data_IF_513254902783
#
_entry.id   IF_513254902783
#
_cell.length_a   1.000
_cell.length_b   1.000
_cell.length_c   1.000
_cell.angle_alpha   90.00
_cell.angle_beta   90.00
_cell.angle_gamma   90.00
#
_symmetry.space_group_name_H-M   'P 1'
#
loop_
_entity.id
_entity.type
_entity.pdbx_description
1 polymer ?
#
# COMPACT_ATOMS: atom_id res chain seq x y z
N UNK A 1 -16.13 -32.46 22.44
CA UNK A 1 -15.75 -31.06 21.50
C UNK A 1 -14.37 -30.41 22.41
N UNK A 2 -15.19 -29.84 23.80
CA UNK A 2 -13.95 -29.13 24.68
C UNK A 2 -12.18 -29.65 25.08
N UNK A 3 -12.33 -31.11 25.58
CA UNK A 3 -11.16 -31.41 25.70
C UNK A 3 -10.12 -31.11 24.42
N UNK A 4 -10.75 -31.36 23.02
CA UNK A 4 -9.73 -31.91 21.71
C UNK A 4 -9.87 -30.08 21.88
N UNK A 5 -10.52 -29.55 21.49
CA UNK A 5 -10.36 -27.69 21.59
C UNK A 5 -8.99 -27.31 22.31
N UNK A 6 -8.79 -27.68 23.77
CA UNK A 6 -8.23 -27.11 24.80
C UNK A 6 -6.64 -28.03 24.47
N UNK A 7 -6.44 -28.86 24.12
CA UNK A 7 -5.57 -30.21 23.47
C UNK A 7 -4.98 -28.88 22.10
N UNK A 8 -5.59 -28.96 21.23
CA UNK A 8 -5.24 -28.09 20.34
C UNK A 8 -4.64 -26.80 20.42
N UNK A 9 -5.79 -26.24 20.99
CA UNK A 9 -5.16 -24.56 21.58
C UNK A 9 -3.35 -24.59 22.00
N UNK A 10 -3.19 -25.57 23.41
CA UNK A 10 -1.86 -25.40 23.88
C UNK A 10 -0.90 -26.21 22.62
N UNK A 11 -1.20 -26.67 21.78
CA UNK A 11 0.01 -27.14 20.83
C UNK A 11 -0.34 -26.49 19.55
N UNK A 12 -1.28 -25.28 19.11
CA UNK A 12 -1.08 -24.28 17.94
C UNK A 12 -1.67 -22.88 18.76
N UNK A 13 -0.88 -22.32 19.25
CA UNK A 13 -1.42 -20.96 19.97
C UNK A 13 -0.76 -19.99 18.97
N UNK A 14 -2.41 -19.50 18.57
CA UNK A 14 -2.46 -18.61 17.22
C UNK A 14 -2.30 -16.77 18.81
N UNK A 15 -1.73 -15.93 18.66
CA UNK A 15 -1.15 -14.94 19.90
C UNK A 15 -2.31 -14.04 19.56
N UNK A 16 -2.85 -13.54 18.52
CA UNK A 16 -4.32 -12.74 19.02
C UNK A 16 -5.27 -13.16 19.64
N UNK A 17 -5.50 -14.38 19.69
CA UNK A 17 -6.57 -15.22 19.84
C UNK A 17 -6.49 -15.23 21.77
N UNK A 18 -7.70 -15.09 22.44
CA UNK A 18 -8.11 -16.03 24.03
C UNK A 18 -8.67 -16.80 23.89
N UNK A 19 -9.21 -17.43 24.66
CA UNK A 19 -9.45 -19.24 25.14
C UNK A 19 -11.07 -19.37 24.31
N UNK A 20 -12.09 -18.01 24.23
CA UNK A 20 -13.51 -17.99 24.01
C UNK A 20 -13.02 -17.68 22.46
N UNK A 21 -12.32 -17.66 21.85
CA UNK A 21 -11.85 -17.31 20.28
C UNK A 21 -11.69 -18.72 19.68
N UNK A 22 -11.19 -19.52 20.34
CA UNK A 22 -10.66 -21.05 20.14
C UNK A 22 -11.68 -21.64 20.57
N UNK A 23 -12.94 -21.61 21.40
CA UNK A 23 -14.63 -22.16 21.58
C UNK A 23 -15.32 -21.85 20.34
N UNK A 24 -15.13 -20.42 19.98
CA UNK A 24 -16.33 -20.01 19.10
C UNK A 24 -16.17 -20.66 17.63
N UNK A 25 -14.63 -20.50 17.21
CA UNK A 25 -14.00 -21.39 16.22
C UNK A 25 -14.80 -23.03 16.07
N UNK A 26 -14.31 -23.27 16.98
CA UNK A 26 -14.72 -24.79 17.40
C UNK A 26 -15.96 -25.12 17.33
N UNK A 27 -16.66 -24.18 17.75
CA UNK A 27 -18.12 -24.17 17.92
C UNK A 27 -18.32 -23.85 15.88
N UNK A 28 -17.98 -23.32 15.35
CA UNK A 28 -18.45 -23.02 13.90
C UNK A 28 -18.51 -23.96 13.00
N UNK A 29 -16.72 -24.76 13.39
CA UNK A 29 -16.53 -25.83 12.53
C UNK A 29 -17.69 -27.34 12.83
N UNK A 30 -18.14 -27.32 14.25
CA UNK A 30 -18.90 -28.39 14.51
C UNK A 30 -20.26 -28.24 14.07
N UNK A 31 -20.96 -27.09 14.04
CA UNK A 31 -22.15 -26.86 13.13
C UNK A 31 -21.93 -27.18 11.87
N UNK A 32 -21.06 -26.78 11.04
CA UNK A 32 -20.91 -27.17 9.86
C UNK A 32 -21.06 -28.82 9.59
N UNK A 33 -19.98 -29.21 10.39
CA UNK A 33 -19.80 -30.63 10.43
C UNK A 33 -21.15 -31.30 10.56
N UNK A 34 -22.19 -31.11 11.69
CA UNK A 34 -23.55 -31.40 11.51
C UNK A 34 -24.66 -31.08 10.47
N UNK A 35 -24.42 -29.71 10.09
CA UNK A 35 -24.83 -29.61 8.45
C UNK A 35 -24.84 -30.17 7.38
N UNK A 36 -23.62 -30.64 7.12
CA UNK A 36 -23.02 -31.92 6.33
C UNK A 36 -23.93 -33.29 6.39
N UNK A 37 -24.16 -33.55 7.18
CA UNK A 37 -25.10 -34.91 7.46
C UNK A 37 -24.37 -36.16 7.88
N UNK A 38 -23.04 -35.61 8.42
CA UNK A 38 -22.32 -37.05 7.99
C UNK A 38 -22.93 -38.18 9.24
N UNK A 39 -22.54 -39.59 9.16
CA UNK A 39 -22.56 -40.40 10.13
C UNK A 39 -22.26 -39.76 11.13
N UNK A 40 -22.97 -40.00 12.61
CA UNK A 40 -22.55 -39.52 14.16
C UNK A 40 -21.53 -40.41 14.58
N UNK A 41 -21.16 -41.28 14.03
CA UNK A 41 -20.20 -42.58 14.37
C UNK A 41 -18.43 -42.11 14.26
N UNK A 42 -18.33 -40.49 13.44
CA UNK A 42 -16.85 -40.32 12.90
C UNK A 42 -16.68 -38.70 12.95
N UNK A 43 -17.90 -38.44 13.49
CA UNK A 43 -17.80 -36.58 14.09
C UNK A 43 -16.91 -36.24 14.69
N UNK A 44 -15.99 -37.03 15.67
CA UNK A 44 -14.92 -36.83 16.57
C UNK A 44 -14.15 -36.26 16.15
N UNK A 45 -13.35 -37.39 14.55
CA UNK A 45 -12.26 -37.61 14.29
C UNK A 45 -12.28 -36.24 13.26
N UNK A 46 -13.43 -36.62 12.00
CA UNK A 46 -13.78 -34.99 11.28
C UNK A 46 -13.33 -34.00 12.10
N UNK A 47 -14.33 -33.72 13.08
CA UNK A 47 -14.11 -32.45 14.12
C UNK A 47 -12.59 -32.01 14.19
N UNK A 48 -11.91 -33.26 15.02
CA UNK A 48 -10.36 -32.96 15.32
C UNK A 48 -9.25 -32.31 13.80
N UNK A 49 -9.86 -33.41 12.50
CA UNK A 49 -8.55 -32.97 11.44
C UNK A 49 -9.11 -31.45 11.15
N UNK A 50 -10.36 -31.36 10.77
CA UNK A 50 -10.70 -29.79 10.46
C UNK A 50 -10.72 -28.85 11.13
N UNK A 51 -10.69 -28.93 12.57
CA UNK A 51 -10.27 -28.13 13.29
C UNK A 51 -8.67 -27.44 13.75
N UNK A 52 -8.25 -28.72 13.48
CA UNK A 52 -6.53 -28.66 13.56
C UNK A 52 -5.94 -27.99 12.46
N UNK A 53 -7.00 -28.49 10.83
CA UNK A 53 -6.57 -27.62 9.70
C UNK A 53 -6.81 -26.18 9.71
N UNK A 54 -8.12 -25.75 10.20
CA UNK A 54 -8.55 -24.40 10.63
C UNK A 54 -7.61 -23.48 11.40
N UNK A 55 -6.76 -24.27 12.56
CA UNK A 55 -5.84 -23.08 13.53
C UNK A 55 -4.61 -23.09 12.27
N UNK A 56 -4.03 -23.93 12.26
CA UNK A 56 -2.70 -24.41 11.20
C UNK A 56 -2.75 -22.86 10.25
N UNK A 57 -4.28 -22.85 9.40
CA UNK A 57 -4.74 -22.21 8.57
C UNK A 57 -4.64 -20.41 9.10
N UNK A 58 -5.49 -20.26 10.40
CA UNK A 58 -4.94 -18.93 10.67
C UNK A 58 -3.81 -18.16 11.89
N UNK A 59 -2.83 -19.68 11.60
CA UNK A 59 -1.48 -19.03 11.90
C UNK A 59 -0.45 -18.75 10.54
N UNK A 60 -0.93 -19.64 9.35
CA UNK A 60 -0.43 -18.90 8.56
C UNK A 60 -0.71 -17.73 7.48
N UNK A 61 -1.85 -17.39 7.99
CA UNK A 61 -2.48 -16.38 7.63
C UNK A 61 -1.98 -14.92 8.29
N UNK A 62 -1.85 -15.37 9.89
CA UNK A 62 -0.91 -14.44 10.80
C UNK A 62 0.01 -14.31 10.30
N UNK A 63 0.98 -15.42 9.68
CA UNK A 63 2.24 -14.98 9.65
C UNK A 63 2.35 -14.47 8.14
N UNK A 64 1.60 -14.69 7.21
CA UNK A 64 1.28 -13.61 5.79
C UNK A 64 1.15 -12.43 6.32
N UNK A 65 0.23 -11.89 6.99
CA UNK A 65 0.04 -10.49 7.67
C UNK A 65 1.23 -10.00 8.60
N UNK A 66 1.91 -10.69 8.82
CA UNK A 66 3.53 -10.48 9.43
C UNK A 66 4.25 -9.82 8.99
N UNK A 67 4.45 -10.89 7.57
CA UNK A 67 5.47 -10.69 6.54
C UNK A 67 5.18 -9.98 5.36
N UNK A 68 3.32 -9.16 5.27
CA UNK A 68 3.07 -8.25 4.57
C UNK A 68 3.47 -6.91 5.47
N UNK A 69 3.41 -7.14 6.54
CA UNK A 69 3.94 -5.74 7.78
C UNK A 69 5.36 -5.61 7.88
N UNK A 70 5.70 -6.87 7.73
CA UNK A 70 7.62 -6.89 7.91
C UNK A 70 8.03 -6.56 6.36
N UNK A 71 7.87 -6.54 5.41
CA UNK A 71 8.24 -6.32 3.97
C UNK A 71 7.63 -5.33 3.83
N UNK A 72 6.73 -4.83 4.79
CA UNK A 72 6.14 -3.16 4.31
C UNK A 72 7.69 -2.53 4.78
N UNK A 73 8.64 -2.19 4.23
CA UNK A 73 9.94 -1.49 4.35
C UNK A 73 9.30 -0.46 5.04
N UNK A 74 9.58 0.67 6.29
CA UNK A 74 9.04 1.81 6.78
C UNK A 74 8.68 2.79 5.37
N UNK A 75 7.42 2.98 5.02
CA UNK A 75 7.63 3.63 3.89
C UNK A 75 7.89 4.85 3.95
N UNK A 76 9.16 5.35 3.48
CA UNK A 76 9.62 6.47 3.57
C UNK A 76 8.55 7.82 3.24
N UNK A 77 7.98 8.36 4.13
CA UNK A 77 7.48 9.33 3.98
C UNK A 77 7.50 10.35 2.90
N UNK A 78 8.62 10.49 2.46
CA UNK A 78 9.47 11.61 1.31
C UNK A 78 8.87 10.55 0.54
N UNK A 79 9.31 9.47 0.26
CA UNK A 79 8.81 8.27 -0.96
C UNK A 79 7.40 7.95 -1.16
N UNK A 80 6.65 8.64 -0.64
CA UNK A 80 4.79 8.30 -1.16
C UNK A 80 4.12 9.74 -0.71
N UNK A 81 5.29 10.85 -0.67
CA UNK A 81 5.18 12.31 -1.27
C UNK A 81 4.03 12.48 -2.53
N UNK A 82 4.65 11.56 -3.80
CA UNK A 82 3.89 11.44 -4.72
C UNK A 82 2.53 11.22 -4.45
N UNK A 83 2.12 10.20 -3.66
CA UNK A 83 0.99 9.93 -3.98
C UNK A 83 0.11 10.69 -2.68
N UNK A 84 0.45 11.26 -2.03
CA UNK A 84 -0.25 12.13 -1.41
C UNK A 84 -0.31 13.97 -1.70
N UNK A 85 0.76 14.40 -2.47
CA UNK A 85 0.52 15.07 -3.57
C UNK A 85 -0.51 14.81 -5.01
N UNK A 86 -1.23 13.87 -4.99
CA UNK A 86 -2.51 13.66 -5.93
C UNK A 86 -3.81 14.39 -5.15
N UNK A 87 -3.33 15.18 -4.68
CA UNK A 87 -4.50 16.40 -4.89
C UNK A 87 -4.80 16.85 -6.12
N UNK A 88 -5.90 16.42 -6.64
CA UNK A 88 -6.58 16.45 -8.08
C UNK A 88 -6.08 17.85 -8.62
N UNK A 89 -5.44 18.01 -9.72
CA UNK A 89 -5.33 19.74 -9.79
C UNK A 89 -6.57 20.69 -9.94
N UNK A 90 -7.06 21.41 -8.89
CA UNK A 90 -8.17 22.10 -8.84
C UNK A 90 -7.64 23.54 -9.58
N UNK A 91 -9.03 23.84 -9.89
CA UNK A 91 -9.41 24.77 -11.68
C UNK A 91 -8.33 25.88 -11.21
N UNK A 92 -8.09 26.17 -9.91
CA UNK A 92 -7.28 27.46 -9.39
C UNK A 92 -5.73 26.63 -9.22
N UNK A 93 -5.41 26.02 -9.66
CA UNK A 93 -4.20 25.35 -9.73
C UNK A 93 -3.31 25.33 -10.62
N UNK A 94 -4.34 24.75 -11.82
CA UNK A 94 -4.44 25.07 -13.18
C UNK A 94 -4.22 26.42 -13.84
N UNK A 95 -4.72 26.74 -13.23
CA UNK A 95 -4.78 28.79 -13.80
C UNK A 95 -3.28 29.14 -13.24
N UNK A 96 -3.15 29.33 -11.80
CA UNK A 96 -1.30 29.33 -11.41
C UNK A 96 -0.71 28.87 -12.44
N UNK A 97 -0.61 27.59 -12.56
CA UNK A 97 0.51 26.85 -13.49
C UNK A 97 0.34 27.54 -14.73
N UNK A 98 -0.41 27.44 -15.34
CA UNK A 98 -0.71 27.87 -16.54
C UNK A 98 -0.27 29.40 -16.95
N UNK A 99 -0.15 30.51 -15.47
CA UNK A 99 0.29 31.77 -15.71
C UNK A 99 1.86 31.55 -15.16
N UNK A 100 2.29 30.66 -14.35
CA UNK A 100 3.71 30.58 -14.13
C UNK A 100 4.48 30.06 -15.32
N UNK A 101 3.86 28.98 -16.38
CA UNK A 101 4.47 28.43 -17.53
C UNK A 101 4.67 29.50 -18.37
N UNK A 102 3.38 30.33 -18.78
CA UNK A 102 3.41 31.39 -19.79
C UNK A 102 4.72 32.24 -19.49
N UNK A 103 4.97 33.17 -18.04
CA UNK A 103 5.82 33.46 -17.33
C UNK A 103 7.27 33.19 -17.94
N UNK A 104 7.57 32.00 -17.98
CA UNK A 104 8.76 30.95 -17.71
C UNK A 104 8.80 30.50 -19.57
N UNK A 105 8.03 31.23 -20.30
CA UNK A 105 7.62 30.88 -21.54
C UNK A 105 8.65 32.04 -22.25
N UNK A 106 7.65 33.10 -21.84
CA UNK A 106 8.06 35.09 -22.42
C UNK A 106 9.71 34.78 -21.94
N UNK A 107 9.97 34.64 -20.55
CA UNK A 107 11.14 34.76 -19.72
C UNK A 107 12.57 34.56 -20.80
N UNK A 108 11.91 32.93 -21.22
CA UNK A 108 13.29 32.29 -22.29
C UNK A 108 13.71 32.55 -23.91
N UNK A 109 14.84 32.51 -24.14
CA UNK A 109 15.16 32.34 -24.97
C UNK A 109 14.65 31.45 -25.80
N UNK A 110 14.25 32.07 -27.59
CA UNK A 110 13.85 30.91 -28.81
C UNK A 110 14.44 29.62 -28.13
N UNK A 111 15.68 29.35 -28.11
CA UNK A 111 16.74 28.35 -28.06
C UNK A 111 15.82 27.05 -26.44
N UNK A 112 15.54 28.13 -25.48
CA UNK A 112 15.46 27.21 -24.51
C UNK A 112 13.89 27.36 -24.18
N UNK A 113 13.38 27.93 -25.03
CA UNK A 113 11.35 27.92 -25.11
C UNK A 113 11.47 26.46 -26.13
N UNK A 114 12.14 26.11 -26.73
CA UNK A 114 12.30 24.82 -27.96
C UNK A 114 12.88 23.67 -27.36
N UNK A 115 13.63 23.66 -26.20
CA UNK A 115 14.00 22.66 -25.06
C UNK A 115 12.85 22.15 -24.05
N UNK A 116 12.32 23.60 -23.71
CA UNK A 116 11.24 23.18 -22.66
C UNK A 116 10.28 22.62 -23.14
N UNK A 117 10.06 23.05 -24.75
CA UNK A 117 8.66 22.39 -25.41
C UNK A 117 8.87 20.62 -25.49
N UNK A 118 10.27 20.47 -26.19
CA UNK A 118 10.67 19.22 -26.21
C UNK A 118 10.74 18.46 -25.00
N UNK A 119 11.20 18.98 -23.72
CA UNK A 119 11.31 18.31 -22.67
C UNK A 119 9.44 18.19 -21.87
N UNK A 120 8.52 18.63 -22.57
CA UNK A 120 6.96 18.81 -21.84
C UNK A 120 6.38 17.85 -22.83
N UNK A 121 6.86 17.77 -23.99
CA UNK A 121 6.78 15.99 -24.96
C UNK A 121 7.60 14.60 -24.36
N UNK A 122 8.36 14.74 -23.61
CA UNK A 122 8.82 13.62 -22.96
C UNK A 122 9.91 13.45 -24.02
N UNK A 123 10.64 14.45 -24.74
CA UNK A 123 12.04 13.71 -25.01
C UNK A 123 12.89 13.89 -24.28
N UNK A 124 14.53 13.40 -24.59
CA UNK A 124 15.21 13.01 -23.59
C UNK A 124 15.86 14.39 -23.96
N UNK A 125 16.55 15.27 -23.38
CA UNK A 125 17.26 16.67 -23.16
C UNK A 125 18.83 15.96 -23.04
N UNK A 126 20.27 16.49 -22.93
CA UNK A 126 21.36 16.19 -22.87
C UNK A 126 21.08 16.59 -21.05
N UNK A 127 22.17 16.41 -20.56
CA UNK A 127 22.30 16.77 -18.72
C UNK A 127 23.16 18.19 -19.04
N UNK A 128 23.68 18.55 -19.88
CA UNK A 128 24.10 19.87 -19.23
C UNK A 128 23.05 21.15 -20.29
N UNK A 129 21.82 20.45 -21.36
CA UNK A 129 20.73 20.64 -21.41
C UNK A 129 20.05 21.24 -20.23
N UNK A 130 18.92 20.08 -20.13
CA UNK A 130 18.35 19.77 -18.79
C UNK A 130 19.05 21.31 -17.78
N UNK A 131 20.49 21.12 -17.11
CA UNK A 131 20.67 21.83 -16.18
C UNK A 131 20.62 23.37 -16.39
N UNK A 132 21.30 23.62 -17.62
CA UNK A 132 20.62 24.99 -18.15
C UNK A 132 19.70 25.24 -18.60
N UNK A 133 18.86 25.01 -18.63
CA UNK A 133 17.44 25.07 -18.86
C UNK A 133 16.52 25.31 -17.20
N UNK A 134 16.96 24.57 -16.58
CA UNK A 134 16.55 24.28 -14.94
C UNK A 134 17.04 25.73 -14.59
N UNK A 135 17.83 25.90 -14.52
CA UNK A 135 18.95 27.19 -14.01
C UNK A 135 17.76 28.12 -14.82
N UNK A 136 18.02 28.66 -15.87
CA UNK A 136 16.84 29.90 -16.42
C UNK A 136 15.86 29.74 -16.13
N UNK A 137 14.85 28.69 -16.04
CA UNK A 137 13.79 28.79 -15.34
C UNK A 137 13.47 29.44 -13.67
N UNK A 138 14.80 28.61 -12.85
CA UNK A 138 14.94 29.39 -11.66
C UNK A 138 14.89 30.83 -11.64
N UNK A 139 15.74 31.60 -12.25
CA UNK A 139 16.07 32.52 -12.45
C UNK A 139 14.83 33.64 -12.92
N UNK A 140 14.07 33.11 -13.54
CA UNK A 140 13.01 33.83 -14.20
C UNK A 140 12.15 33.91 -12.94
N UNK A 141 11.45 32.76 -12.26
CA UNK A 141 10.58 32.27 -11.25
C UNK A 141 11.25 33.27 -10.30
N UNK A 142 12.16 32.67 -9.58
CA UNK A 142 12.64 33.24 -8.42
C UNK A 142 14.21 34.71 -8.58
N UNK A 143 14.03 35.16 -9.04
CA UNK A 143 14.98 36.60 -9.30
C UNK A 143 14.57 37.45 -8.61
N UNK A 144 13.08 37.61 -7.94
CA UNK A 144 12.97 38.90 -7.37
C UNK A 144 13.28 38.60 -5.91
N UNK A 145 14.05 39.08 -5.43
CA UNK A 145 14.74 39.19 -3.92
C UNK A 145 16.12 39.87 -3.63
N UNK A 146 16.56 41.11 -4.31
CA UNK A 146 17.83 41.71 -3.69
C UNK A 146 17.49 43.44 -4.34
N UNK A 147 16.59 43.85 -3.59
CA UNK A 147 16.39 45.25 -2.93
C UNK A 147 16.25 45.42 -1.58
#
# INVERSE_FOLDING_TARGET
MKPIIRKLMKQIRIKAWDIEDYYQEGMIILHHLLEENHPSTNIYTKFKVKYHQRLIDELRHSYAKKWLHDHFVGLDIYECSDWIDAGGSTPESELVFNHLLAEVYEGLSAHYQELLVRQMRGEELTRMECYRLREKIKNILFSRDDD
#
